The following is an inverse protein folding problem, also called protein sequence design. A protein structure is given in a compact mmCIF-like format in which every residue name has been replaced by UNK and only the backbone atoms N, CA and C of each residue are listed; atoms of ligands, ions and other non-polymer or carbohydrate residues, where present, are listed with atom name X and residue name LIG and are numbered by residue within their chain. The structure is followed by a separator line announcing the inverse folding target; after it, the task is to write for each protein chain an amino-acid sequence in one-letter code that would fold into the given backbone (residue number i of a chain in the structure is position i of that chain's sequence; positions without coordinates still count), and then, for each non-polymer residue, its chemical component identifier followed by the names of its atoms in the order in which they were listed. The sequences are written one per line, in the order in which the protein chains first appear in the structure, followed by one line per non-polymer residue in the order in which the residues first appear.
data_IF_431272739988
#
_entry.id   IF_431272739988
#
_cell.length_a   1.000
_cell.length_b   1.000
_cell.length_c   1.000
_cell.angle_alpha   90.00
_cell.angle_beta   90.00
_cell.angle_gamma   90.00
#
_symmetry.space_group_name_H-M   'P 1'
#
loop_
_entity.id
_entity.type
_entity.pdbx_description
1 polymer ?
#
# COMPACT_ATOMS: atom_id res chain seq x y z
N UNK A 1 28.03 3.81 -50.17
CA UNK A 1 27.22 3.66 -49.10
C UNK A 1 26.15 3.33 -48.98
N UNK A 2 25.59 2.44 -48.19
CA UNK A 2 23.75 2.17 -48.13
C UNK A 2 23.15 3.32 -46.80
N UNK A 3 22.45 3.73 -47.49
CA UNK A 3 21.65 4.68 -46.49
C UNK A 3 20.94 4.10 -45.32
N UNK A 4 21.42 4.59 -44.36
CA UNK A 4 20.74 3.93 -42.87
C UNK A 4 19.56 4.17 -42.68
N UNK A 5 18.67 3.16 -43.26
CA UNK A 5 17.23 3.98 -42.90
C UNK A 5 16.53 3.13 -41.34
N UNK A 6 16.22 4.48 -40.39
CA UNK A 6 15.53 4.45 -39.29
C UNK A 6 13.74 4.05 -38.52
N UNK A 7 13.64 3.55 -39.95
CA UNK A 7 11.99 3.76 -39.77
C UNK A 7 11.59 2.15 -38.79
N UNK A 8 12.31 1.15 -39.26
CA UNK A 8 11.95 -0.25 -38.44
C UNK A 8 12.33 -0.10 -37.02
N UNK A 9 13.60 0.30 -36.53
CA UNK A 9 13.94 0.96 -35.05
C UNK A 9 12.93 1.53 -34.38
N UNK A 10 12.52 2.90 -35.31
CA UNK A 10 11.59 3.97 -34.82
C UNK A 10 9.87 3.19 -34.48
N UNK A 11 9.65 2.51 -35.77
CA UNK A 11 8.17 1.82 -35.40
C UNK A 11 8.69 0.73 -34.05
N UNK A 12 9.41 0.26 -33.65
CA UNK A 12 9.42 -0.41 -32.92
C UNK A 12 9.61 -0.32 -30.99
N UNK A 13 10.46 0.54 -31.39
CA UNK A 13 10.25 1.86 -30.02
C UNK A 13 8.98 2.43 -29.60
N UNK A 14 8.02 3.10 -30.96
CA UNK A 14 7.00 3.74 -30.74
C UNK A 14 5.88 2.67 -29.95
N UNK A 15 6.03 1.32 -30.85
CA UNK A 15 4.88 0.42 -30.64
C UNK A 15 5.20 -0.64 -29.02
N UNK A 16 6.46 -0.18 -28.42
CA UNK A 16 6.91 -0.57 -27.00
C UNK A 16 6.04 0.61 -26.01
N UNK A 17 5.90 1.55 -26.71
CA UNK A 17 5.27 2.70 -25.49
C UNK A 17 4.04 2.51 -25.96
N UNK A 18 3.54 2.24 -27.08
CA UNK A 18 1.90 2.34 -27.14
C UNK A 18 1.39 1.27 -26.34
N UNK A 19 2.12 -0.02 -26.62
CA UNK A 19 2.09 -1.29 -25.89
C UNK A 19 1.62 -0.97 -24.25
N UNK A 20 2.43 -0.06 -23.49
CA UNK A 20 2.25 -0.12 -22.56
C UNK A 20 1.13 1.17 -21.90
N UNK A 21 0.66 2.23 -23.15
CA UNK A 21 -0.47 2.87 -22.87
C UNK A 21 -1.38 1.96 -23.13
N UNK A 22 -2.22 0.42 -23.32
CA UNK A 22 -2.81 0.03 -23.71
C UNK A 22 -3.85 0.35 -22.75
N UNK A 23 -5.32 0.66 -23.12
CA UNK A 23 -6.28 1.23 -21.97
C UNK A 23 -6.07 2.31 -21.54
N UNK A 24 -5.82 3.29 -21.97
CA UNK A 24 -5.73 4.74 -21.44
C UNK A 24 -6.61 5.15 -22.34
N UNK A 25 -7.24 6.11 -21.39
CA UNK A 25 -8.67 7.20 -22.22
C UNK A 25 -8.19 7.83 -23.60
N UNK A 26 -9.14 7.64 -24.09
CA UNK A 26 -9.08 8.52 -25.36
C UNK A 26 -7.66 8.52 -26.60
N UNK A 27 -7.27 9.66 -27.04
CA UNK A 27 -5.98 9.83 -27.88
C UNK A 27 -4.72 9.23 -26.90
N UNK A 28 -4.46 9.11 -25.56
CA UNK A 28 -3.33 8.58 -24.93
C UNK A 28 -3.01 7.21 -24.90
N UNK A 29 -4.00 6.22 -25.79
CA UNK A 29 -3.78 4.93 -25.95
C UNK A 29 -3.55 4.72 -27.40
N UNK A 30 -3.41 5.27 -28.16
CA UNK A 30 -3.54 5.64 -29.79
C UNK A 30 -1.93 6.55 -30.38
N UNK A 31 -2.42 7.45 -29.82
CA UNK A 31 -1.29 8.77 -30.52
C UNK A 31 -0.11 8.60 -29.61
N UNK A 32 1.45 8.22 -30.29
CA UNK A 32 2.98 8.23 -29.36
C UNK A 32 2.87 9.18 -29.13
N UNK A 33 2.97 10.56 -29.29
CA UNK A 33 2.92 11.92 -28.45
C UNK A 33 2.57 11.77 -26.80
N UNK A 34 1.49 11.50 -27.29
CA UNK A 34 0.53 11.60 -25.86
C UNK A 34 0.63 10.39 -25.27
N UNK A 35 0.88 9.31 -25.87
CA UNK A 35 1.05 7.94 -25.25
C UNK A 35 2.44 7.92 -24.18
N UNK A 36 3.26 8.85 -24.63
CA UNK A 36 4.96 8.69 -24.04
C UNK A 36 4.50 9.78 -22.89
N UNK A 37 3.88 10.55 -22.95
CA UNK A 37 3.67 11.68 -21.87
C UNK A 37 3.26 10.99 -20.37
N UNK A 38 1.46 9.94 -20.99
CA UNK A 38 1.05 8.92 -19.82
C UNK A 38 1.83 7.93 -19.50
N UNK A 39 2.95 7.46 -20.12
CA UNK A 39 3.35 6.42 -19.66
C UNK A 39 4.14 6.78 -18.88
N UNK A 40 5.30 7.83 -19.38
CA UNK A 40 6.08 8.33 -18.23
C UNK A 40 5.61 8.64 -16.69
N UNK A 41 4.29 9.56 -16.98
CA UNK A 41 3.70 9.91 -15.64
C UNK A 41 3.28 8.52 -15.06
N UNK A 42 2.73 7.74 -15.52
CA UNK A 42 2.07 6.61 -14.87
C UNK A 42 3.32 5.68 -14.14
N UNK A 43 4.61 5.75 -14.95
CA UNK A 43 5.55 5.25 -14.44
C UNK A 43 5.60 5.80 -12.80
N UNK A 44 5.97 7.09 -12.97
CA UNK A 44 6.17 8.03 -11.87
C UNK A 44 5.34 7.73 -10.53
N UNK A 45 4.29 7.71 -10.85
CA UNK A 45 3.31 7.17 -10.05
C UNK A 45 3.13 6.17 -9.55
N UNK A 46 3.59 5.04 -10.32
CA UNK A 46 3.54 3.53 -9.80
C UNK A 46 4.94 3.49 -8.93
N UNK A 47 6.05 4.11 -9.24
CA UNK A 47 6.86 4.13 -8.01
C UNK A 47 6.30 4.95 -6.50
N UNK A 48 6.05 6.02 -7.05
CA UNK A 48 5.06 6.84 -5.88
C UNK A 48 4.35 5.86 -5.06
N UNK A 49 4.00 5.54 -5.53
CA UNK A 49 2.56 4.54 -4.88
C UNK A 49 3.08 3.31 -4.57
N UNK A 50 3.98 2.58 -4.71
CA UNK A 50 4.58 1.35 -3.96
C UNK A 50 5.37 1.56 -2.73
N UNK A 51 5.92 3.24 -2.72
CA UNK A 51 6.00 4.00 -1.60
C UNK A 51 5.02 4.34 -0.28
N UNK A 52 4.46 5.21 -1.16
CA UNK A 52 3.30 5.24 -0.15
C UNK A 52 2.28 4.18 0.18
N UNK A 53 1.90 3.12 -0.30
CA UNK A 53 1.48 1.97 -0.21
C UNK A 53 1.45 1.29 1.42
N UNK A 54 2.89 1.27 1.94
CA UNK A 54 3.23 1.52 3.19
C UNK A 54 2.81 1.95 4.17
N UNK A 55 2.92 3.18 4.27
CA UNK A 55 2.03 4.22 5.27
C UNK A 55 0.47 3.93 5.23
N UNK A 56 -0.19 3.74 3.47
CA UNK A 56 -1.64 3.53 3.79
C UNK A 56 -2.08 2.14 4.26
N UNK A 57 -0.85 0.91 4.06
CA UNK A 57 -1.33 -0.28 4.81
C UNK A 57 -1.53 0.07 6.33
N UNK A 58 0.08 0.86 7.29
CA UNK A 58 -0.23 0.77 8.62
C UNK A 58 -1.47 1.76 9.31
N UNK A 59 -1.33 2.70 8.14
CA UNK A 59 -2.87 3.43 8.63
C UNK A 59 -3.69 2.92 8.65
N UNK A 60 -4.84 1.93 7.74
CA UNK A 60 -5.74 0.93 7.66
C UNK A 60 -5.31 0.28 9.13
N UNK A 61 -4.36 -0.28 9.06
CA UNK A 61 -3.77 -1.52 10.41
C UNK A 61 -4.29 -0.55 12.09
N UNK A 62 -3.68 1.08 11.76
CA UNK A 62 -3.70 1.38 12.98
C UNK A 62 -5.48 1.87 13.29
N UNK A 63 -6.07 1.73 12.30
CA UNK A 63 -7.73 2.28 12.63
C UNK A 63 -8.01 0.97 12.64
N UNK A 64 -7.77 -0.52 12.10
CA UNK A 64 -8.44 -1.49 12.59
C UNK A 64 -8.22 -1.81 14.09
N UNK A 65 -7.09 -1.81 14.52
CA UNK A 65 -6.66 -1.55 16.04
C UNK A 65 -7.48 -0.91 16.81
N UNK A 66 -7.00 0.41 16.85
CA UNK A 66 -7.67 1.28 17.27
C UNK A 66 -9.65 1.61 17.56
N UNK A 67 -10.43 0.91 16.84
CA UNK A 67 -11.86 0.14 16.64
C UNK A 67 -11.66 -0.85 17.62
N UNK A 68 -11.13 -1.69 17.64
CA UNK A 68 -11.22 -3.08 18.82
C UNK A 68 -10.48 -2.65 19.68
N UNK A 69 -9.67 -1.53 19.89
CA UNK A 69 -9.58 -1.02 21.34
C UNK A 69 -10.50 -0.73 21.67
N UNK A 70 -11.55 0.42 21.49
CA UNK A 70 -12.17 0.88 21.92
C UNK A 70 -13.43 0.27 21.98
N UNK A 71 -13.55 -0.70 21.27
CA UNK A 71 -14.62 -2.19 21.91
C UNK A 71 -14.57 -2.58 23.21
N UNK A 72 -13.05 -2.69 23.82
CA UNK A 72 -12.63 -2.89 24.75
C UNK A 72 -12.37 -2.63 25.17
N UNK A 73 -12.72 -0.99 25.60
CA UNK A 73 -12.90 0.43 26.47
C UNK A 73 -11.44 0.92 26.85
N UNK A 74 -10.29 0.68 26.03
CA UNK A 74 -9.27 0.89 25.34
C UNK A 74 -9.00 2.13 24.77
N UNK A 75 -7.73 3.02 24.25
CA UNK A 75 -7.07 3.69 23.67
C UNK A 75 -6.20 3.16 23.09
N UNK A 76 -6.22 3.03 21.51
CA UNK A 76 -4.43 2.54 20.95
C UNK A 76 -3.45 2.61 21.42
N UNK A 77 -3.09 4.02 22.21
CA UNK A 77 -1.75 4.02 22.87
C UNK A 77 -1.84 3.59 24.21
N UNK A 78 -2.81 3.71 25.11
CA UNK A 78 -2.44 2.68 26.24
C UNK A 78 -2.36 0.96 25.89
N UNK A 79 -3.37 0.53 24.70
CA UNK A 79 -3.21 -0.65 24.57
C UNK A 79 -1.31 -1.07 24.06
N UNK A 80 -1.03 -0.20 22.89
CA UNK A 80 0.10 -0.69 22.43
C UNK A 80 0.74 -0.18 23.53
N UNK A 81 1.18 0.43 24.61
CA UNK A 81 2.08 0.95 25.80
C UNK A 81 1.79 -0.69 26.86
N UNK A 82 1.03 -1.43 27.10
CA UNK A 82 0.36 -1.95 27.96
C UNK A 82 1.11 -3.53 27.58
N UNK A 83 1.30 -3.77 26.10
CA UNK A 83 1.47 -4.67 25.41
C UNK A 83 3.39 -4.92 25.12
N UNK A 84 3.51 -3.51 25.33
CA UNK A 84 4.98 -3.23 25.08
C UNK A 84 5.53 -3.38 26.93
N UNK A 85 5.04 -3.29 27.44
CA UNK A 85 5.49 -3.57 29.45
C UNK A 85 4.75 -4.80 29.68
N UNK A 86 4.27 -5.65 29.07
CA UNK A 86 3.82 -6.81 29.46
C UNK A 86 5.64 -7.75 28.47
N UNK A 87 5.99 -7.76 27.21
CA UNK A 87 7.01 -7.52 27.17
C UNK A 87 6.42 -8.24 25.65
N UNK A 88 5.47 -8.01 25.17
CA UNK A 88 4.57 -8.92 23.90
C UNK A 88 5.21 -7.86 22.74
N UNK A 89 5.50 -8.83 21.86
CA UNK A 89 6.15 -7.99 20.32
C UNK A 89 5.14 -8.54 19.53
N UNK A 90 4.30 -8.42 18.96
CA UNK A 90 3.70 -8.30 17.62
C UNK A 90 3.14 -7.07 16.72
N UNK A 91 4.03 -7.33 15.84
CA UNK A 91 3.60 -6.28 14.49
C UNK A 91 2.14 -6.19 14.46
N UNK A 92 1.64 -4.89 13.91
CA UNK A 92 0.75 -4.03 13.62
C UNK A 92 -0.44 -4.89 12.71
N UNK A 93 0.21 -5.53 11.48
CA UNK A 93 -0.54 -6.34 11.00
C UNK A 93 -0.46 -7.75 11.40
N UNK A 94 -0.32 -8.07 12.19
CA UNK A 94 -0.91 -9.28 13.19
C UNK A 94 -1.88 -8.97 14.02
N UNK A 95 -1.72 -7.59 14.78
CA UNK A 95 -3.32 -7.26 15.54
C UNK A 95 -3.91 -6.90 15.11
N UNK A 96 -3.79 -6.41 13.56
CA UNK A 96 -4.63 -6.08 12.89
C UNK A 96 -5.47 -6.86 12.63
N UNK A 97 -4.99 -8.22 11.93
CA UNK A 97 -5.91 -9.16 11.85
C UNK A 97 -6.70 -10.12 12.73
N UNK A 98 -5.82 -10.35 14.20
CA UNK A 98 -6.45 -10.46 14.78
C UNK A 98 -7.80 -9.66 15.33
N UNK A 99 -7.72 -8.42 15.16
CA UNK A 99 -8.93 -7.64 15.70
C UNK A 99 -10.01 -7.37 14.87
N UNK A 100 -10.09 -8.06 13.35
CA UNK A 100 -10.97 -8.69 12.92
C UNK A 100 -11.65 -9.89 12.41
N UNK A 101 -10.21 -11.14 12.43
CA UNK A 101 -11.03 -12.47 12.17
C UNK A 101 -10.90 -13.39 13.51
N UNK A 102 -10.49 -12.50 15.07
CA UNK A 102 -10.13 -13.38 15.97
C UNK A 102 -10.64 -12.17 17.39
N UNK A 103 -11.48 -12.25 17.50
CA UNK A 103 -12.31 -11.04 18.55
C UNK A 103 -12.06 -11.39 20.00
N UNK A 104 -11.66 -12.49 20.28
CA UNK A 104 -11.75 -13.19 21.52
C UNK A 104 -10.50 -13.10 21.52
N UNK A 105 -8.63 -13.62 20.89
CA UNK A 105 -7.54 -13.29 21.06
C UNK A 105 -7.31 -11.76 20.87
N UNK A 106 -7.79 -11.15 20.53
CA UNK A 106 -7.63 -9.37 20.94
C UNK A 106 -7.90 -8.99 22.22
N UNK A 107 -9.28 -9.81 22.87
CA UNK A 107 -9.87 -9.25 23.56
C UNK A 107 -8.73 -9.67 24.94
N UNK A 108 -7.92 -10.76 25.06
CA UNK A 108 -6.86 -11.42 25.72
C UNK A 108 -5.99 -10.62 26.13
N UNK A 109 -5.59 -9.93 24.71
CA UNK A 109 -4.21 -9.18 24.63
C UNK A 109 -4.81 -7.81 25.34
N UNK A 110 -5.67 -7.10 24.87
CA UNK A 110 -6.64 -6.23 25.70
C UNK A 110 -6.24 -6.12 26.94
N UNK A 111 -6.87 -7.60 27.69
CA UNK A 111 -7.16 -7.83 29.25
C UNK A 111 -5.51 -7.62 29.81
N UNK A 112 -4.45 -8.37 28.95
CA UNK A 112 -3.03 -8.45 29.32
C UNK A 112 -2.43 -7.07 29.45
N UNK A 113 -2.60 -5.79 28.20
CA UNK A 113 -2.46 -5.07 28.11
C UNK A 113 -2.94 -4.02 29.51
N UNK A 114 -4.09 -4.29 29.76
CA UNK A 114 -4.48 -3.65 31.21
C UNK A 114 -3.75 -4.46 32.42
N UNK A 115 -3.34 -5.41 32.63
CA UNK A 115 -2.70 -5.81 33.60
C UNK A 115 -1.68 -5.46 34.03
N UNK A 116 -1.18 -5.51 32.89
CA UNK A 116 -0.07 -4.69 32.72
C UNK A 116 0.37 -2.65 32.88
N UNK A 117 -0.79 -2.07 33.59
CA UNK A 117 -0.74 -0.69 32.67
C UNK A 117 -1.33 -0.85 34.54
N UNK A 118 -1.92 -0.96 35.01
CA UNK A 118 -2.10 -1.11 36.69
C UNK A 118 -0.93 -1.26 37.46
#
# INVERSE_FOLDING_TARGET
MARVKGAMMTRKRRNKVLKLAKGYWGSKSKHFKMANQAVMKSLTYAYTGRKLKKRDFRSLWITRISAACKMNGMNYSTFVNGLKKSGIVINRKMLAELAVNNKEAFAQLAETAKKALA
#
